data_IF_078153743304
#
_entry.id   IF_078153743304
#
_cell.length_a   1.000
_cell.length_b   1.000
_cell.length_c   1.000
_cell.angle_alpha   90.00
_cell.angle_beta   90.00
_cell.angle_gamma   90.00
#
_symmetry.space_group_name_H-M   'P 1'
#
loop_
_entity.id
_entity.type
_entity.pdbx_description
1 polymer ?
#
# COMPACT_ATOMS: atom_id res chain seq x y z
N UNK A 1 -62.25 34.13 7.76
CA UNK A 1 -61.99 33.56 6.05
C UNK A 1 -60.49 33.54 6.50
N UNK A 2 -59.87 34.74 7.72
CA UNK A 2 -58.01 35.04 7.56
C UNK A 2 -57.39 34.23 8.29
N UNK A 3 -58.59 33.37 9.34
CA UNK A 3 -57.40 32.04 10.23
C UNK A 3 -57.11 30.91 8.60
N UNK A 4 -58.07 31.07 8.04
CA UNK A 4 -57.73 29.50 7.22
C UNK A 4 -56.83 30.18 6.11
N UNK A 5 -56.33 31.54 5.69
CA UNK A 5 -55.30 31.68 4.31
C UNK A 5 -53.65 31.69 5.02
N UNK A 6 -53.74 31.63 6.57
CA UNK A 6 -52.63 31.88 7.25
C UNK A 6 -52.43 30.10 7.31
N UNK A 7 -53.18 29.37 8.10
CA UNK A 7 -52.53 28.08 7.68
C UNK A 7 -52.50 27.26 6.18
N UNK A 8 -53.20 27.92 5.24
CA UNK A 8 -53.09 27.43 4.22
C UNK A 8 -51.45 27.63 3.46
N UNK A 9 -51.04 28.86 3.82
CA UNK A 9 -49.83 29.65 3.61
C UNK A 9 -48.48 29.02 3.83
N UNK A 10 -49.27 28.29 5.89
CA UNK A 10 -48.18 27.84 6.30
C UNK A 10 -47.81 26.17 5.52
N UNK A 11 -48.47 25.25 4.94
CA UNK A 11 -48.21 24.36 4.58
C UNK A 11 -47.78 24.60 3.27
N UNK A 12 -48.06 25.49 2.22
CA UNK A 12 -47.31 25.88 1.29
C UNK A 12 -45.89 25.98 1.41
N UNK A 13 -45.76 26.95 2.50
CA UNK A 13 -44.53 27.08 2.61
C UNK A 13 -43.64 25.82 3.18
N UNK A 14 -44.11 24.71 3.87
CA UNK A 14 -43.95 23.80 4.50
C UNK A 14 -43.29 22.58 3.88
N UNK A 15 -44.32 22.82 2.38
CA UNK A 15 -44.25 21.88 1.19
C UNK A 15 -43.37 21.95 0.41
N UNK A 16 -43.23 23.66 0.28
CA UNK A 16 -41.84 24.41 -0.48
C UNK A 16 -40.57 23.36 -0.09
N UNK A 17 -40.10 23.92 1.38
CA UNK A 17 -38.73 23.41 1.76
C UNK A 17 -39.06 22.23 1.96
N UNK A 18 -40.01 20.78 2.18
CA UNK A 18 -39.62 19.38 2.00
C UNK A 18 -39.42 18.99 0.76
N UNK A 19 -39.43 20.34 -0.43
CA UNK A 19 -39.48 19.52 -2.19
C UNK A 19 -37.70 19.90 -2.26
N UNK A 20 -37.24 20.87 -1.59
CA UNK A 20 -36.04 21.25 -1.80
C UNK A 20 -34.79 20.57 -0.83
N UNK A 21 -35.35 19.44 0.07
CA UNK A 21 -34.49 18.90 1.03
C UNK A 21 -34.49 17.40 -0.22
N UNK A 22 -35.43 17.41 -0.53
CA UNK A 22 -34.88 15.94 -2.31
C UNK A 22 -34.51 16.31 -3.03
N UNK A 23 -33.62 17.16 -3.51
CA UNK A 23 -33.08 17.86 -4.68
C UNK A 23 -31.17 18.13 -4.51
N UNK A 24 -31.55 17.77 -3.28
CA UNK A 24 -29.69 17.38 -2.97
C UNK A 24 -29.27 16.15 -3.26
N UNK A 25 -29.05 16.55 -4.99
CA UNK A 25 -27.90 16.07 -5.52
C UNK A 25 -26.87 15.52 -4.30
N UNK A 26 -26.95 14.26 -4.11
CA UNK A 26 -25.04 14.13 -2.95
C UNK A 26 -23.96 14.90 -4.57
N UNK A 27 -23.02 15.70 -3.81
CA UNK A 27 -21.69 15.76 -4.52
C UNK A 27 -20.96 14.81 -4.70
N UNK A 28 -20.85 13.68 -5.80
CA UNK A 28 -20.54 12.83 -5.93
C UNK A 28 -18.90 13.05 -6.27
N UNK A 29 -18.22 13.16 -4.90
CA UNK A 29 -16.76 13.49 -5.09
C UNK A 29 -15.97 12.18 -5.69
N UNK A 30 -15.85 12.38 -6.93
CA UNK A 30 -15.31 11.66 -7.92
C UNK A 30 -13.52 11.70 -7.94
N UNK A 31 -12.70 11.19 -6.80
CA UNK A 31 -11.65 11.01 -6.99
C UNK A 31 -11.06 10.81 -8.43
N UNK A 32 -10.66 11.45 -9.26
CA UNK A 32 -9.55 11.23 -10.50
C UNK A 32 -8.77 10.73 -10.13
N UNK A 33 -8.69 9.62 -10.85
CA UNK A 33 -7.51 8.70 -10.23
C UNK A 33 -5.87 9.08 -10.42
N UNK A 34 -5.47 9.39 -9.48
CA UNK A 34 -4.02 10.03 -9.35
C UNK A 34 -2.97 9.30 -10.55
N UNK A 35 -2.99 10.02 -11.90
CA UNK A 35 -1.79 9.49 -12.75
C UNK A 35 -1.06 9.24 -12.14
N UNK A 36 -0.45 7.54 -12.36
CA UNK A 36 0.94 7.32 -11.81
C UNK A 36 1.64 7.34 -12.80
N UNK A 37 3.25 7.71 -12.83
CA UNK A 37 4.05 7.59 -13.85
C UNK A 37 4.90 6.63 -13.43
N UNK A 38 5.08 5.90 -12.67
CA UNK A 38 5.34 4.39 -13.09
C UNK A 38 4.70 3.47 -14.08
N UNK A 39 5.30 2.75 -14.34
CA UNK A 39 5.38 1.69 -15.86
C UNK A 39 4.29 0.55 -15.03
N UNK A 40 4.25 0.25 -13.76
CA UNK A 40 3.36 -0.71 -13.03
C UNK A 40 3.10 -0.28 -12.25
N UNK A 41 1.67 -0.56 -11.69
CA UNK A 41 1.87 0.11 -9.92
C UNK A 41 0.74 -1.14 -9.84
N UNK A 42 0.93 -1.13 -8.27
CA UNK A 42 -0.77 -2.04 -7.47
C UNK A 42 -0.52 -1.10 -6.54
N UNK A 43 -2.15 -1.51 -5.72
CA UNK A 43 -2.12 -0.25 -4.26
C UNK A 43 -2.82 -1.54 -3.66
N UNK A 44 -2.44 -2.42 -2.38
CA UNK A 44 -3.18 -3.06 -1.79
C UNK A 44 -3.97 -2.39 -0.06
N UNK A 45 -4.89 -3.24 0.02
CA UNK A 45 -5.36 -2.67 1.45
C UNK A 45 -4.49 -3.85 1.98
N UNK A 46 -3.70 -3.29 3.42
CA UNK A 46 -3.05 -4.03 4.28
C UNK A 46 -3.82 -5.09 4.71
N UNK A 47 -4.58 -4.60 5.49
CA UNK A 47 -5.45 -5.76 6.18
C UNK A 47 -6.48 -7.42 5.84
N UNK A 48 -7.11 -6.67 4.43
CA UNK A 48 -7.55 -7.44 3.66
C UNK A 48 -7.07 -8.33 2.17
N UNK A 49 -5.77 -7.45 1.44
CA UNK A 49 -5.29 -7.71 0.76
C UNK A 49 -5.47 -7.00 -0.73
N UNK A 50 -7.26 -6.56 -0.60
CA UNK A 50 -7.96 -6.18 -1.21
C UNK A 50 -7.15 -4.87 -2.25
N UNK A 51 -6.92 -5.43 -3.57
CA UNK A 51 -6.26 -4.37 -4.51
C UNK A 51 -7.65 -3.11 -4.59
N UNK A 52 -6.98 -1.75 -3.98
CA UNK A 52 -7.60 -0.38 -4.12
C UNK A 52 -7.00 0.14 -5.60
N UNK A 53 -5.93 0.15 -6.31
CA UNK A 53 -5.64 0.63 -7.32
C UNK A 53 -4.71 -0.88 -8.24
N UNK A 54 -5.07 -0.64 -9.64
CA UNK A 54 -3.57 -1.09 -10.72
C UNK A 54 -3.33 -0.87 -11.70
N UNK A 55 -2.60 -0.57 -12.30
CA UNK A 55 -1.93 -0.27 -13.38
C UNK A 55 -0.59 -0.91 -14.21
N UNK A 56 -1.23 -1.81 -15.04
CA UNK A 56 -0.02 -2.96 -15.84
C UNK A 56 0.39 -4.15 -14.63
N UNK A 57 -0.14 -4.82 -13.30
CA UNK A 57 -0.32 -5.10 -12.04
C UNK A 57 0.86 -6.71 -12.47
N UNK A 58 0.04 -6.81 -14.00
CA UNK A 58 0.69 -8.44 -14.22
C UNK A 58 1.80 -8.13 -15.12
N UNK A 59 2.40 -7.19 -15.93
CA UNK A 59 3.29 -7.13 -16.59
C UNK A 59 4.75 -7.99 -15.93
N UNK A 60 5.28 -8.59 -16.86
CA UNK A 60 6.58 -9.16 -15.73
C UNK A 60 7.61 -8.09 -16.51
N UNK A 61 8.04 -7.96 -14.74
CA UNK A 61 9.48 -6.45 -15.07
C UNK A 61 10.58 -7.39 -13.87
N UNK A 62 11.69 -6.83 -13.88
CA UNK A 62 12.61 -7.07 -13.10
C UNK A 62 12.23 -6.58 -11.86
N UNK A 63 12.52 -6.77 -10.74
CA UNK A 63 12.16 -6.40 -9.34
C UNK A 63 13.27 -5.79 -8.88
N UNK A 64 14.12 -5.85 -9.28
CA UNK A 64 15.69 -5.01 -9.16
C UNK A 64 15.65 -5.55 -7.18
N UNK A 65 16.21 -4.43 -6.47
CA UNK A 65 16.35 -4.59 -5.11
C UNK A 65 15.18 -5.48 -4.28
N UNK A 66 13.87 -5.34 -4.66
CA UNK A 66 12.59 -5.90 -4.11
C UNK A 66 12.69 -7.53 -4.20
N UNK A 67 13.72 -7.55 -4.67
CA UNK A 67 14.54 -8.95 -4.57
C UNK A 67 14.71 -9.74 -2.97
N UNK A 68 15.20 -8.20 -2.74
CA UNK A 68 15.49 -8.81 -1.17
C UNK A 68 14.74 -8.79 -0.22
N UNK A 69 13.22 -8.40 -0.39
CA UNK A 69 12.33 -8.91 0.22
C UNK A 69 12.24 -10.50 0.15
N UNK A 70 12.48 -10.87 -0.67
CA UNK A 70 12.43 -12.29 -0.80
C UNK A 70 13.75 -13.31 0.44
N UNK A 71 14.52 -12.36 -0.03
CA UNK A 71 16.29 -12.94 0.94
C UNK A 71 15.82 -13.33 2.58
N UNK A 72 15.32 -11.62 2.93
CA UNK A 72 14.80 -11.57 3.65
C UNK A 72 13.64 -12.74 4.41
N UNK A 73 12.23 -12.77 3.57
CA UNK A 73 11.36 -13.84 3.68
C UNK A 73 11.83 -15.39 4.43
N UNK A 74 12.90 -15.84 3.26
CA UNK A 74 13.15 -16.64 3.72
C UNK A 74 14.52 -16.92 4.42
N UNK A 75 14.92 -16.12 5.20
CA UNK A 75 15.98 -15.74 6.50
C UNK A 75 14.96 -15.52 7.36
N UNK A 76 13.89 -15.19 7.75
CA UNK A 76 12.79 -15.31 9.08
C UNK A 76 12.33 -16.43 8.57
N UNK A 77 11.85 -17.15 7.73
CA UNK A 77 11.49 -18.22 7.98
C UNK A 77 12.48 -19.36 8.35
N UNK A 78 13.72 -19.30 8.02
CA UNK A 78 14.61 -20.39 8.22
C UNK A 78 15.11 -19.46 10.01
N UNK A 79 14.64 -19.03 10.53
CA UNK A 79 14.81 -18.62 11.63
C UNK A 79 13.61 -19.44 12.56
N UNK A 80 12.54 -19.01 12.04
CA UNK A 80 11.21 -19.35 12.89
C UNK A 80 11.17 -20.76 12.65
N UNK A 81 11.78 -21.95 11.79
CA UNK A 81 11.69 -22.98 12.02
C UNK A 81 13.36 -23.39 12.64
N UNK A 82 14.01 -22.42 13.46
CA UNK A 82 15.00 -22.98 13.92
C UNK A 82 16.00 -23.75 13.23
N UNK A 83 16.11 -23.44 11.96
CA UNK A 83 17.53 -23.91 11.45
C UNK A 83 18.18 -23.25 11.41
N UNK A 84 18.76 -21.50 11.45
CA UNK A 84 19.32 -21.04 11.46
C UNK A 84 18.77 -19.52 13.04
N UNK A 85 20.13 -19.37 13.34
CA UNK A 85 19.91 -18.28 14.92
C UNK A 85 20.05 -16.59 14.34
N UNK A 86 20.44 -16.07 14.83
CA UNK A 86 20.67 -14.34 14.83
C UNK A 86 22.15 -14.59 14.87
N UNK A 87 22.62 -15.18 16.08
CA UNK A 87 23.95 -14.84 16.45
C UNK A 87 24.53 -15.76 14.77
N UNK A 88 24.35 -16.70 14.16
CA UNK A 88 24.83 -17.83 13.30
C UNK A 88 25.99 -17.06 12.76
N UNK A 89 27.74 -17.44 12.28
CA UNK A 89 28.48 -16.65 11.50
C UNK A 89 27.85 -16.34 9.84
N UNK A 90 28.02 -15.59 9.63
CA UNK A 90 28.18 -15.33 8.45
C UNK A 90 28.94 -14.97 7.28
N UNK A 91 29.91 -15.41 6.81
CA UNK A 91 31.18 -15.36 5.76
C UNK A 91 30.87 -14.96 4.66
N UNK A 92 31.45 -13.26 4.47
CA UNK A 92 31.20 -12.75 2.97
C UNK A 92 32.09 -13.71 2.15
N UNK A 93 31.46 -14.27 0.75
CA UNK A 93 31.72 -14.72 -0.13
C UNK A 93 32.77 -13.57 -0.93
N UNK A 94 33.83 -14.19 -1.76
CA UNK A 94 34.69 -13.75 -3.07
C UNK A 94 33.72 -12.88 -3.80
N UNK A 95 32.41 -13.73 -4.47
CA UNK A 95 31.25 -13.30 -5.09
C UNK A 95 30.64 -12.07 -4.60
N UNK A 96 30.06 -12.46 -3.39
CA UNK A 96 29.46 -11.01 -2.37
C UNK A 96 30.12 -10.14 -2.49
N UNK A 97 31.22 -10.15 -1.80
CA UNK A 97 32.20 -8.96 -2.48
C UNK A 97 32.53 -8.74 -3.36
N UNK A 98 32.27 -8.85 -4.37
CA UNK A 98 32.86 -8.34 -6.24
C UNK A 98 31.54 -7.55 -6.45
N UNK A 99 29.74 -8.36 -5.81
CA UNK A 99 28.92 -7.64 -6.22
C UNK A 99 28.93 -6.19 -6.10
N UNK A 100 28.33 -5.21 -7.42
CA UNK A 100 28.30 -4.13 -7.15
C UNK A 100 26.13 -3.86 -7.08
N UNK A 101 26.21 -2.32 -6.66
CA UNK A 101 24.65 -2.09 -6.44
C UNK A 101 25.16 -1.51 -5.09
N UNK A 102 23.08 -1.09 -4.32
CA UNK A 102 23.42 -1.59 -2.83
C UNK A 102 24.04 -2.08 -2.30
N UNK A 103 25.31 -1.79 -1.52
CA UNK A 103 25.69 -2.89 -0.83
C UNK A 103 26.50 -2.07 0.31
N UNK A 104 26.34 -3.14 1.34
CA UNK A 104 27.82 -2.85 2.09
C UNK A 104 29.42 -3.00 2.15
N UNK A 105 29.93 -2.49 2.14
CA UNK A 105 31.03 -2.81 1.57
C UNK A 105 32.54 -3.85 2.82
N UNK A 106 32.12 -5.16 2.33
CA UNK A 106 32.43 -5.93 3.39
C UNK A 106 33.73 -6.46 2.13
N UNK A 107 34.43 -7.12 2.95
CA UNK A 107 35.97 -7.18 2.41
C UNK A 107 35.09 -9.08 2.13
N UNK A 108 36.29 -9.93 0.99
CA UNK A 108 36.05 -11.23 1.38
C UNK A 108 36.68 -12.15 2.58
N UNK A 109 35.91 -13.12 2.87
CA UNK A 109 36.24 -13.72 4.21
C UNK A 109 35.65 -13.01 5.17
N UNK A 110 35.43 -11.56 5.13
CA UNK A 110 35.02 -11.02 6.42
C UNK A 110 33.63 -11.45 6.93
N UNK A 111 33.67 -11.87 8.61
CA UNK A 111 32.55 -12.55 9.65
C UNK A 111 31.26 -11.51 10.01
N UNK A 112 30.34 -11.83 9.82
CA UNK A 112 29.21 -10.90 10.43
C UNK A 112 28.43 -11.94 11.45
N UNK A 113 27.96 -11.14 12.31
CA UNK A 113 26.71 -12.48 12.60
C UNK A 113 25.10 -11.79 11.66
N UNK A 114 24.70 -13.25 11.73
CA UNK A 114 23.07 -13.18 10.94
C UNK A 114 22.32 -11.66 11.29
N UNK A 115 22.05 -11.41 12.66
CA UNK A 115 21.84 -10.06 13.02
C UNK A 115 22.05 -8.97 12.43
N UNK A 116 23.43 -9.12 12.55
CA UNK A 116 24.06 -7.43 11.63
C UNK A 116 23.53 -8.23 10.28
N UNK A 117 23.75 -8.60 9.56
CA UNK A 117 23.62 -8.99 8.01
C UNK A 117 21.72 -8.61 7.54
N UNK A 118 20.67 -8.42 8.23
CA UNK A 118 19.61 -8.40 7.94
C UNK A 118 19.21 -7.44 8.54
#
# INVERSE_FOLDING_TARGET
MQKNRKRIFTWILLFTVSIQVFWWDGISVSAEPAAIEAPSAVLLESSTGKVIFEQNARERRSPASITKIMTLLLTFEALDQGKIKLEDPVTVSAYASSMGGSQVFLAENAVQTLETMI
#
